data_IF_521277938907
#
_entry.id   IF_521277938907
#
_cell.length_a   1.000
_cell.length_b   1.000
_cell.length_c   1.000
_cell.angle_alpha   90.00
_cell.angle_beta   90.00
_cell.angle_gamma   90.00
#
_symmetry.space_group_name_H-M   'P 1'
#
loop_
_entity.id
_entity.type
_entity.pdbx_description
1 polymer ?
#
# COMPACT_ATOMS: atom_id res chain seq x y z
N UNK A 1 -12.99 27.96 -7.67
CA UNK A 1 -13.02 26.95 -7.17
C UNK A 1 -12.42 26.92 -6.12
N UNK A 2 -12.69 26.81 -4.74
CA UNK A 2 -11.50 27.01 -3.84
C UNK A 2 -11.02 26.19 -3.38
N UNK A 3 -9.91 25.76 -3.36
CA UNK A 3 -9.41 24.35 -3.42
C UNK A 3 -9.38 24.69 -1.71
N UNK A 4 -9.83 23.52 -0.95
CA UNK A 4 -9.69 23.34 0.12
C UNK A 4 -9.08 21.68 0.43
N UNK A 5 -7.72 22.60 1.67
CA UNK A 5 -7.10 21.54 2.20
C UNK A 5 -7.43 20.74 2.99
N UNK A 6 -8.71 19.43 2.97
CA UNK A 6 -9.11 18.58 3.70
C UNK A 6 -7.30 17.73 4.47
N UNK A 7 -7.43 18.03 5.42
CA UNK A 7 -6.41 16.99 6.12
C UNK A 7 -6.62 15.37 5.90
N UNK A 8 -5.31 14.92 5.21
CA UNK A 8 -6.46 13.00 5.42
C UNK A 8 -6.47 12.86 6.84
N UNK A 9 -7.27 12.66 7.12
CA UNK A 9 -7.40 11.81 8.04
C UNK A 9 -8.17 10.35 7.94
N UNK A 10 -7.15 9.20 8.50
CA UNK A 10 -7.59 7.93 8.38
C UNK A 10 -8.72 7.51 9.44
N UNK A 11 -10.02 7.45 8.97
CA UNK A 11 -11.13 7.00 10.22
C UNK A 11 -10.54 5.72 10.74
N UNK A 12 -10.91 5.12 12.06
CA UNK A 12 -10.78 4.00 12.44
C UNK A 12 -11.86 2.74 11.46
N UNK A 13 -13.04 3.33 11.66
CA UNK A 13 -14.37 2.66 10.94
C UNK A 13 -13.95 2.48 9.48
N UNK A 14 -13.07 2.80 8.97
CA UNK A 14 -12.84 2.84 7.63
C UNK A 14 -11.66 2.64 7.35
N UNK A 15 -10.52 1.52 7.59
CA UNK A 15 -9.08 1.76 6.88
C UNK A 15 -8.85 1.62 5.70
N UNK A 16 -7.64 2.11 5.18
CA UNK A 16 -7.30 2.51 3.48
C UNK A 16 -6.76 1.07 3.39
N UNK A 17 -7.62 0.28 3.04
CA UNK A 17 -7.12 -1.12 2.88
C UNK A 17 -7.04 -1.14 0.77
N UNK A 18 -5.92 -1.62 0.41
CA UNK A 18 -5.58 -1.45 -0.90
C UNK A 18 -5.65 -2.83 -1.63
N UNK A 19 -5.42 -3.12 -2.75
CA UNK A 19 -4.94 -3.89 -3.87
C UNK A 19 -3.77 -3.22 -4.00
N UNK A 20 -2.43 -3.55 -3.97
CA UNK A 20 -1.39 -3.03 -4.34
C UNK A 20 -0.97 -3.38 -5.58
N UNK A 21 -0.96 -4.46 -6.22
CA UNK A 21 -0.93 -5.03 -7.14
C UNK A 21 -1.58 -6.53 -7.76
N UNK A 22 -2.28 -6.89 -8.72
CA UNK A 22 -3.02 -7.88 -9.14
C UNK A 22 -2.25 -8.72 -10.49
N UNK A 23 -2.73 -9.77 -10.81
CA UNK A 23 -2.56 -10.53 -12.10
C UNK A 23 -2.80 -9.63 -13.38
N UNK A 24 -3.11 -8.79 -13.55
CA UNK A 24 -3.50 -7.92 -14.70
C UNK A 24 -2.36 -8.02 -15.55
N UNK A 25 -3.11 -7.54 -16.82
CA UNK A 25 -2.01 -7.74 -17.70
C UNK A 25 -1.20 -6.05 -17.87
N UNK A 26 -0.38 -5.54 -17.60
CA UNK A 26 0.17 -4.73 -17.27
C UNK A 26 0.31 -4.25 -18.49
N UNK A 27 0.89 -2.61 -18.80
CA UNK A 27 1.39 -1.47 -20.14
C UNK A 27 2.03 -2.46 -21.29
N UNK A 28 3.04 -3.08 -20.70
CA UNK A 28 4.41 -3.84 -20.87
C UNK A 28 3.92 -5.08 -21.85
N UNK A 29 2.44 -5.68 -21.23
CA UNK A 29 1.89 -6.97 -21.92
C UNK A 29 2.27 -8.25 -20.67
N UNK A 30 3.24 -7.72 -19.56
CA UNK A 30 3.41 -9.10 -18.82
C UNK A 30 2.12 -9.27 -17.63
N UNK A 31 2.69 -10.44 -17.00
CA UNK A 31 1.75 -10.46 -15.87
C UNK A 31 2.56 -11.41 -14.45
N UNK A 32 2.25 -10.63 -13.53
CA UNK A 32 3.05 -10.84 -12.34
C UNK A 32 2.09 -11.66 -11.19
N UNK A 33 2.40 -12.84 -10.99
CA UNK A 33 2.03 -14.15 -10.28
C UNK A 33 1.88 -13.99 -9.21
N UNK A 34 0.57 -13.55 -8.44
CA UNK A 34 0.85 -13.03 -7.08
C UNK A 34 1.39 -14.17 -5.81
N UNK A 35 1.05 -15.36 -6.30
CA UNK A 35 1.32 -16.42 -5.57
C UNK A 35 3.15 -16.83 -5.28
N UNK A 36 3.88 -15.43 -6.48
CA UNK A 36 5.43 -15.43 -6.62
C UNK A 36 5.77 -13.93 -5.30
N UNK A 37 4.91 -14.04 -4.55
CA UNK A 37 5.35 -12.48 -3.84
C UNK A 37 6.53 -13.74 -2.46
N UNK A 38 7.23 -13.30 -2.20
CA UNK A 38 8.19 -13.19 -1.35
C UNK A 38 7.89 -12.18 -0.87
N UNK A 39 7.06 -12.23 0.62
CA UNK A 39 7.07 -11.02 1.77
C UNK A 39 7.87 -11.01 3.11
N UNK A 40 8.74 -12.00 3.07
CA UNK A 40 9.48 -12.24 4.26
C UNK A 40 10.45 -11.51 4.78
N UNK A 41 11.13 -10.52 3.84
CA UNK A 41 12.22 -9.13 4.02
C UNK A 41 11.48 -8.02 4.31
N UNK A 42 10.48 -7.51 3.96
CA UNK A 42 9.49 -6.73 3.27
C UNK A 42 8.38 -6.52 4.83
N UNK A 43 8.46 -7.54 5.55
CA UNK A 43 7.24 -7.78 6.54
C UNK A 43 8.43 -7.66 7.75
N UNK A 44 9.60 -7.63 8.11
CA UNK A 44 10.34 -7.21 9.35
C UNK A 44 10.68 -5.87 9.29
N UNK A 45 10.12 -5.19 8.45
CA UNK A 45 9.92 -3.23 7.94
C UNK A 45 9.00 -3.01 7.07
N UNK A 46 7.68 -3.13 6.93
CA UNK A 46 6.50 -2.84 6.21
C UNK A 46 6.60 -1.11 5.90
N UNK A 47 7.20 -0.24 5.51
CA UNK A 47 7.17 1.14 5.41
C UNK A 47 6.48 1.24 4.30
N UNK A 48 5.61 2.51 4.67
CA UNK A 48 4.46 2.79 3.56
C UNK A 48 5.73 4.10 3.03
N UNK A 49 5.97 3.88 1.74
CA UNK A 49 6.47 5.34 1.28
C UNK A 49 5.89 6.43 -0.01
N UNK A 50 6.35 7.73 0.14
CA UNK A 50 5.67 8.53 -1.08
C UNK A 50 6.56 7.82 -2.61
N UNK A 51 5.99 8.14 -3.43
CA UNK A 51 6.87 7.68 -4.70
C UNK A 51 7.84 7.18 -4.21
N UNK A 52 8.17 5.48 -3.80
CA UNK A 52 9.42 5.02 -3.35
C UNK A 52 10.60 5.73 -3.24
N UNK A 53 10.02 6.86 -2.42
CA UNK A 53 11.52 7.52 -1.46
C UNK A 53 12.07 7.19 -0.29
N UNK A 54 13.02 6.51 -0.01
CA UNK A 54 13.53 5.91 1.65
C UNK A 54 13.17 7.05 2.41
N UNK A 55 12.99 8.26 2.18
CA UNK A 55 13.40 9.54 2.62
C UNK A 55 12.42 10.59 3.31
N UNK A 56 11.09 9.71 2.41
CA UNK A 56 9.75 10.56 2.63
C UNK A 56 9.08 8.98 2.81
N UNK A 57 8.92 8.74 4.05
CA UNK A 57 8.03 7.92 4.92
C UNK A 57 6.84 8.30 5.30
N UNK A 58 5.54 7.95 4.86
CA UNK A 58 3.65 8.75 5.18
C UNK A 58 3.37 7.52 6.04
N UNK A 59 3.83 6.47 6.49
CA UNK A 59 3.29 5.45 7.44
C UNK A 59 3.75 3.83 6.86
N UNK A 60 2.72 2.89 7.79
CA UNK A 60 3.45 1.43 7.50
C UNK A 60 2.28 0.55 6.85
N UNK A 61 2.50 -0.32 6.53
CA UNK A 61 1.57 -1.32 5.75
C UNK A 61 1.31 -2.35 7.03
N UNK A 62 0.24 -2.54 6.98
CA UNK A 62 -0.56 -3.93 7.96
C UNK A 62 -1.28 -4.68 7.04
N UNK A 63 -0.92 -6.32 7.62
CA UNK A 63 -1.81 -7.32 6.92
C UNK A 63 -1.38 -7.32 5.35
N UNK A 64 -0.30 -7.37 4.94
CA UNK A 64 0.09 -7.61 3.60
C UNK A 64 0.25 -8.64 3.36
N UNK A 65 -0.47 -9.31 2.17
CA UNK A 65 -0.61 -11.02 1.93
C UNK A 65 -1.38 -10.94 0.78
N UNK A 66 -1.22 -11.93 -0.25
CA UNK A 66 -1.35 -12.32 -1.08
C UNK A 66 -3.26 -13.26 -0.61
N UNK A 67 -3.93 -12.14 -1.56
CA UNK A 67 -5.33 -13.03 -1.49
C UNK A 67 -6.18 -13.07 -2.88
N UNK A 68 -6.12 -14.35 -3.09
CA UNK A 68 -6.43 -15.15 -4.48
C UNK A 68 -5.36 -14.63 -5.16
N UNK A 69 -5.43 -13.59 -6.07
CA UNK A 69 -5.02 -13.28 -7.00
C UNK A 69 -4.12 -11.72 -7.37
N UNK A 70 -4.30 -11.23 -5.57
CA UNK A 70 -3.98 -9.59 -5.40
C UNK A 70 -3.04 -9.76 -4.28
N UNK A 71 -2.23 -9.27 -4.49
CA UNK A 71 -1.22 -8.48 -2.98
C UNK A 71 -1.88 -7.04 -2.51
N UNK A 72 -2.69 -7.68 -1.06
CA UNK A 72 -3.05 -6.59 -0.63
C UNK A 72 -2.90 -6.15 0.72
N UNK A 73 -3.52 -4.86 1.44
CA UNK A 73 -2.43 -4.84 2.42
C UNK A 73 -3.61 -3.45 3.20
N UNK A 74 -3.47 -2.29 3.99
CA UNK A 74 -3.81 -1.71 5.10
C UNK A 74 -2.91 -0.94 5.18
N UNK A 75 -2.69 0.74 4.26
CA UNK A 75 -2.39 1.63 4.88
C UNK A 75 -2.31 1.80 6.70
N UNK A 76 -1.52 2.08 7.07
CA UNK A 76 -1.61 2.77 8.54
C UNK A 76 -0.73 4.31 8.20
N UNK A 77 -1.34 5.35 8.02
CA UNK A 77 -0.80 6.59 8.28
C UNK A 77 0.06 6.90 9.36
N UNK A 78 1.11 7.82 8.93
CA UNK A 78 2.40 8.11 10.02
C UNK A 78 1.22 9.29 10.92
N UNK A 79 1.69 9.43 12.24
CA UNK A 79 0.92 10.25 13.48
C UNK A 79 1.10 11.66 12.81
N UNK A 80 0.17 12.22 13.19
CA UNK A 80 0.74 13.81 12.88
C UNK A 80 1.68 14.54 13.53
N UNK A 81 2.46 15.00 13.00
CA UNK A 81 3.39 16.32 13.35
C UNK A 81 3.20 17.06 14.18
#
# INVERSE_FOLDING_TARGET
>A
MDIKFTKGIQSPDDPLKFIMSDESVDRMGDVILAKGWDLTDFNKNPIALWGHDSQTPIGTWDNVKVEGKALTGTLTLAKQG
#
